data_IF_661749724509
#
_entry.id   IF_661749724509
#
_cell.length_a   1.000
_cell.length_b   1.000
_cell.length_c   1.000
_cell.angle_alpha   90.00
_cell.angle_beta   90.00
_cell.angle_gamma   90.00
#
_symmetry.space_group_name_H-M   'P 1'
#
loop_
_entity.id
_entity.type
_entity.pdbx_description
1 polymer ?
#
# COMPACT_ATOMS: atom_id res chain seq x y z
N UNK A 1 84.23 -8.63 -42.46
CA UNK A 1 84.77 -7.64 -41.94
C UNK A 1 83.86 -6.95 -41.17
N UNK A 2 83.74 -6.75 -40.02
CA UNK A 2 82.82 -5.91 -38.79
C UNK A 2 83.43 -4.74 -39.01
N UNK A 3 82.16 -3.73 -38.81
CA UNK A 3 82.69 -2.61 -37.91
C UNK A 3 81.37 -1.96 -37.51
N UNK A 4 81.21 -2.07 -36.28
CA UNK A 4 80.61 -1.70 -35.43
C UNK A 4 80.69 0.00 -35.31
N UNK A 5 79.93 0.36 -35.16
CA UNK A 5 80.17 2.24 -34.52
C UNK A 5 79.02 2.11 -33.19
N UNK A 6 79.07 2.12 -31.79
CA UNK A 6 78.52 2.31 -30.89
C UNK A 6 78.47 3.74 -30.98
N UNK A 7 77.29 4.45 -30.65
CA UNK A 7 76.99 6.13 -29.82
C UNK A 7 76.36 5.91 -28.86
N UNK A 8 76.37 6.42 -28.14
CA UNK A 8 75.77 6.40 -26.64
C UNK A 8 74.91 7.51 -26.49
N UNK A 9 73.67 7.12 -25.87
CA UNK A 9 72.69 7.51 -25.18
C UNK A 9 72.23 9.01 -24.84
N UNK A 10 71.18 9.47 -25.05
CA UNK A 10 70.75 10.32 -24.03
C UNK A 10 68.91 10.28 -23.38
N UNK A 11 69.18 9.41 -22.77
CA UNK A 11 67.43 9.16 -21.81
C UNK A 11 67.08 10.70 -21.50
N UNK A 12 65.98 10.85 -22.15
CA UNK A 12 64.89 11.97 -21.80
C UNK A 12 63.42 10.93 -20.61
N UNK A 13 64.07 10.59 -19.41
CA UNK A 13 63.29 10.00 -18.69
C UNK A 13 61.23 11.29 -18.59
N UNK A 14 60.59 11.42 -19.39
CA UNK A 14 59.57 11.71 -19.38
C UNK A 14 59.08 11.18 -18.36
N UNK A 15 58.78 11.26 -16.64
CA UNK A 15 58.36 10.80 -15.91
C UNK A 15 56.09 11.17 -16.19
N UNK A 16 56.02 9.67 -17.04
CA UNK A 16 54.50 9.27 -16.91
C UNK A 16 54.25 8.93 -15.30
N UNK A 17 53.15 10.01 -14.79
CA UNK A 17 52.93 9.91 -13.69
C UNK A 17 51.32 8.84 -13.67
N UNK A 18 51.21 7.88 -13.83
CA UNK A 18 50.13 6.79 -13.77
C UNK A 18 48.57 7.89 -13.29
N UNK A 19 48.28 8.14 -14.01
CA UNK A 19 47.32 9.12 -13.30
C UNK A 19 46.31 7.56 -12.89
N UNK A 20 46.03 7.34 -11.70
CA UNK A 20 45.55 6.36 -11.17
C UNK A 20 43.81 7.05 -11.43
N UNK A 21 43.35 6.42 -12.05
CA UNK A 21 41.95 6.27 -12.37
C UNK A 21 41.16 5.54 -11.02
N UNK A 22 40.74 6.14 -10.09
CA UNK A 22 40.24 5.86 -8.75
C UNK A 22 38.76 5.12 -10.01
N UNK A 23 38.24 4.13 -9.78
CA UNK A 23 37.24 3.92 -10.03
C UNK A 23 36.28 3.52 -8.77
N UNK A 24 35.62 5.18 -8.71
CA UNK A 24 34.96 4.70 -7.76
C UNK A 24 33.50 4.81 -8.93
N UNK A 25 32.95 4.23 -8.79
CA UNK A 25 30.89 4.14 -8.55
C UNK A 25 30.57 2.54 -8.63
N UNK A 26 29.87 2.68 -7.79
CA UNK A 26 28.71 1.27 -7.74
C UNK A 26 27.35 2.01 -7.95
N UNK A 27 27.46 2.75 -9.10
CA UNK A 27 26.26 3.54 -9.86
C UNK A 27 24.96 2.08 -9.99
N UNK A 28 24.13 2.52 -8.80
CA UNK A 28 23.20 1.85 -9.16
C UNK A 28 22.16 1.87 -10.12
N UNK A 29 21.40 2.21 -11.20
CA UNK A 29 20.21 2.31 -11.54
C UNK A 29 18.69 1.00 -11.33
N UNK A 30 18.12 1.83 -10.60
CA UNK A 30 16.55 1.70 -10.53
C UNK A 30 15.42 2.22 -11.45
N UNK A 31 14.73 1.01 -12.00
CA UNK A 31 13.84 1.51 -12.86
C UNK A 31 12.90 0.27 -12.31
N UNK A 32 11.41 1.76 -11.46
CA UNK A 32 10.29 1.30 -10.73
C UNK A 32 10.49 0.57 -9.60
N UNK A 33 11.64 1.12 -9.13
CA UNK A 33 12.32 -0.01 -8.05
C UNK A 33 12.84 -0.94 -8.12
N UNK A 34 13.28 -1.33 -9.13
CA UNK A 34 13.78 -2.82 -9.56
C UNK A 34 15.20 -2.75 -9.79
N UNK A 35 16.41 -2.86 -9.21
CA UNK A 35 17.64 -2.48 -9.56
C UNK A 35 17.93 -2.95 -10.88
N UNK A 36 18.65 -2.55 -11.77
CA UNK A 36 19.05 -2.82 -12.80
C UNK A 36 20.54 -3.86 -13.10
N UNK A 37 20.43 -4.94 -13.61
CA UNK A 37 21.44 -6.07 -13.58
C UNK A 37 23.11 -5.80 -14.27
N UNK A 38 22.32 -4.89 -14.92
CA UNK A 38 23.59 -4.54 -16.03
C UNK A 38 23.99 -3.26 -15.30
N UNK A 39 25.45 -3.79 -16.24
CA UNK A 39 26.53 -2.56 -15.74
C UNK A 39 25.97 -1.26 -16.40
N UNK A 40 26.66 0.08 -15.61
CA UNK A 40 26.12 1.38 -16.45
C UNK A 40 27.66 1.52 -16.72
N UNK A 41 27.75 2.21 -17.94
CA UNK A 41 29.24 2.79 -18.66
C UNK A 41 29.19 4.03 -18.00
N UNK A 42 30.48 4.87 -18.02
CA UNK A 42 31.11 5.98 -17.38
C UNK A 42 32.00 6.51 -18.09
N UNK A 43 31.60 7.50 -18.82
CA UNK A 43 32.58 8.16 -20.06
C UNK A 43 32.12 9.79 -19.85
N UNK A 44 33.04 10.18 -19.45
CA UNK A 44 33.30 12.06 -19.81
C UNK A 44 32.05 12.48 -18.84
N UNK A 45 32.03 12.01 -17.65
CA UNK A 45 31.17 12.57 -16.83
C UNK A 45 29.84 12.30 -16.76
N UNK A 46 29.37 10.87 -17.80
CA UNK A 46 28.34 10.56 -18.35
C UNK A 46 27.79 9.50 -17.83
N UNK A 47 26.85 8.83 -17.35
CA UNK A 47 26.32 7.61 -17.30
C UNK A 47 25.29 7.19 -18.20
N UNK A 48 25.99 6.31 -19.06
CA UNK A 48 25.26 5.22 -19.76
C UNK A 48 24.83 3.83 -19.32
N UNK A 49 23.24 3.95 -19.86
CA UNK A 49 22.53 2.69 -19.16
C UNK A 49 21.86 2.14 -20.13
N UNK A 50 22.04 0.91 -20.11
CA UNK A 50 21.69 0.20 -21.66
C UNK A 50 20.23 0.19 -21.84
N UNK A 51 20.04 1.08 -22.66
CA UNK A 51 18.17 1.10 -23.46
C UNK A 51 17.65 -0.17 -23.60
N UNK A 52 18.16 -1.25 -23.84
CA UNK A 52 17.63 -2.54 -23.75
C UNK A 52 17.27 -3.08 -22.27
N UNK A 53 17.74 -2.74 -20.88
CA UNK A 53 17.82 -3.23 -20.11
C UNK A 53 16.94 -2.28 -19.23
N UNK A 54 17.01 -1.18 -19.79
CA UNK A 54 15.87 0.21 -19.10
C UNK A 54 14.61 -0.39 -19.72
N UNK A 55 14.55 -0.74 -20.94
CA UNK A 55 13.48 -0.69 -21.75
C UNK A 55 12.32 -1.83 -21.47
N UNK A 56 13.19 -3.58 -21.81
CA UNK A 56 12.78 -4.71 -21.44
C UNK A 56 12.50 -4.68 -19.29
N UNK A 57 13.19 -3.82 -18.63
CA UNK A 57 12.49 -4.09 -17.34
C UNK A 57 11.08 -3.03 -17.14
N UNK A 58 10.68 -1.93 -18.23
CA UNK A 58 9.91 -1.71 -18.46
C UNK A 58 8.51 -2.49 -18.95
N UNK A 59 8.83 -3.69 -19.23
CA UNK A 59 8.09 -4.56 -19.99
C UNK A 59 7.72 -4.29 -21.59
N UNK A 60 8.94 -3.11 -22.44
CA UNK A 60 9.01 -3.04 -23.64
C UNK A 60 9.64 -4.27 -24.33
N UNK A 61 9.38 -4.79 -25.56
CA UNK A 61 10.44 -5.56 -26.22
C UNK A 61 11.56 -4.47 -27.14
N UNK A 62 12.26 -5.16 -27.41
CA UNK A 62 13.18 -4.37 -28.17
C UNK A 62 14.31 -5.40 -28.79
N UNK A 63 13.60 -4.83 -30.10
CA UNK A 63 14.50 -5.14 -31.57
C UNK A 63 15.42 -4.70 -31.91
N UNK A 64 16.39 -5.38 -32.39
CA UNK A 64 17.53 -4.84 -33.15
C UNK A 64 17.95 -5.30 -34.93
N UNK A 65 17.81 -4.46 -35.60
CA UNK A 65 17.72 -4.25 -36.97
C UNK A 65 19.30 -4.17 -37.47
N UNK A 66 20.09 -5.20 -37.66
CA UNK A 66 21.49 -5.23 -37.56
C UNK A 66 21.35 -4.17 -39.47
N UNK A 67 20.17 -4.03 -39.85
CA UNK A 67 20.57 -3.68 -41.51
C UNK A 67 20.20 -2.42 -41.90
N UNK A 68 19.23 -2.04 -41.24
CA UNK A 68 18.99 -0.17 -41.21
C UNK A 68 19.91 0.21 -39.91
N UNK A 69 20.78 -1.04 -38.85
CA UNK A 69 21.58 -0.11 -37.75
C UNK A 69 20.38 0.72 -36.51
N UNK A 70 18.82 -0.18 -36.65
CA UNK A 70 17.79 0.72 -35.80
C UNK A 70 17.22 -0.14 -34.75
N UNK A 71 17.71 0.63 -33.36
CA UNK A 71 16.77 -0.23 -32.45
C UNK A 71 15.28 -0.12 -32.39
N UNK A 72 14.03 -0.86 -32.57
CA UNK A 72 12.90 -0.65 -31.97
C UNK A 72 12.08 -0.93 -30.77
N UNK A 73 11.79 -0.28 -30.05
CA UNK A 73 10.82 -0.44 -29.12
C UNK A 73 9.62 -0.06 -28.86
N UNK A 74 9.15 -1.84 -28.43
CA UNK A 74 7.08 -1.77 -28.61
C UNK A 74 6.91 -1.73 -27.23
N UNK A 75 6.13 -1.21 -26.64
CA UNK A 75 5.76 -1.42 -25.46
C UNK A 75 3.96 -1.65 -25.62
N UNK A 76 3.81 -3.02 -24.67
CA UNK A 76 2.11 -3.78 -24.53
C UNK A 76 2.06 -3.49 -23.02
N UNK A 77 0.64 -2.70 -23.08
CA UNK A 77 0.20 -2.55 -21.81
C UNK A 77 0.31 -4.26 -21.30
N UNK A 78 -0.20 -5.15 -21.86
CA UNK A 78 0.06 -6.26 -21.47
C UNK A 78 1.26 -6.96 -20.13
N UNK A 79 2.21 -6.77 -21.55
CA UNK A 79 3.20 -7.00 -21.17
C UNK A 79 3.97 -5.93 -19.67
N UNK A 80 3.77 -5.12 -20.04
CA UNK A 80 3.87 -3.92 -18.33
C UNK A 80 3.03 -4.93 -17.44
N UNK A 81 1.94 -4.71 -17.85
CA UNK A 81 0.93 -5.81 -16.60
C UNK A 81 1.43 -6.98 -16.00
N UNK A 82 1.70 -7.21 -16.59
CA UNK A 82 2.50 -9.42 -16.58
C UNK A 82 3.80 -9.22 -15.81
N UNK A 83 4.85 -8.05 -15.87
CA UNK A 83 5.59 -7.58 -15.26
C UNK A 83 5.75 -6.91 -14.06
N UNK A 84 4.75 -6.19 -13.97
CA UNK A 84 4.28 -5.54 -12.64
C UNK A 84 3.52 -7.24 -11.83
N UNK A 85 3.11 -8.23 -12.55
CA UNK A 85 2.33 -8.94 -11.38
C UNK A 85 3.89 -10.02 -10.79
N UNK A 86 4.59 -10.27 -11.91
CA UNK A 86 5.62 -10.86 -11.35
C UNK A 86 6.54 -10.47 -10.39
N UNK A 87 7.15 -9.14 -10.42
CA UNK A 87 7.74 -8.63 -9.49
C UNK A 87 7.04 -8.62 -8.42
N UNK A 88 5.60 -8.08 -8.12
CA UNK A 88 4.99 -7.96 -6.98
C UNK A 88 4.72 -9.51 -6.55
N UNK A 89 4.23 -10.33 -7.05
CA UNK A 89 3.51 -11.79 -6.43
C UNK A 89 4.22 -12.52 -5.29
N UNK A 90 5.76 -12.57 -5.13
CA UNK A 90 6.91 -13.10 -3.95
C UNK A 90 5.84 -12.09 -2.79
N UNK A 91 5.57 -11.16 -2.81
CA UNK A 91 5.36 -10.12 -1.77
C UNK A 91 3.67 -10.28 -1.53
N UNK A 92 2.74 -10.58 -2.33
CA UNK A 92 1.71 -11.27 -1.74
C UNK A 92 1.71 -13.01 -1.27
N UNK A 93 1.03 -12.86 -0.47
CA UNK A 93 0.17 -14.09 0.55
C UNK A 93 -0.57 -15.18 0.85
N UNK A 94 -1.11 -15.39 0.72
CA UNK A 94 -2.79 -16.29 1.43
C UNK A 94 -2.42 -16.09 2.77
N UNK A 95 -3.51 -16.15 3.62
CA UNK A 95 -3.63 -16.60 4.80
C UNK A 95 -4.73 -17.25 4.95
N UNK A 96 -4.46 -18.33 5.95
CA UNK A 96 -5.48 -19.44 6.11
C UNK A 96 -5.53 -19.75 7.58
N UNK A 97 -6.64 -20.67 8.12
CA UNK A 97 -6.47 -20.99 9.68
C UNK A 97 -7.95 -21.68 9.93
N UNK A 98 -7.77 -22.29 10.58
CA UNK A 98 -9.30 -23.19 11.38
C UNK A 98 -10.03 -21.95 12.06
N UNK A 99 -11.15 -22.34 11.44
CA UNK A 99 -12.98 -20.91 11.69
C UNK A 99 -13.17 -21.78 13.48
N UNK A 100 -13.48 -20.64 14.74
CA UNK A 100 -13.84 -21.02 15.90
C UNK A 100 -15.40 -21.08 15.31
N UNK A 101 -16.07 -22.21 15.28
CA UNK A 101 -17.36 -22.21 15.33
C UNK A 101 -17.96 -21.92 16.86
N UNK A 102 -18.79 -21.64 17.61
CA UNK A 102 -19.25 -21.05 18.72
C UNK A 102 -20.48 -22.40 18.74
N UNK A 103 -21.00 -23.38 17.83
CA UNK A 103 -21.73 -24.52 18.06
C UNK A 103 -21.05 -25.30 18.18
N UNK A 104 -21.07 -26.72 19.49
CA UNK A 104 -20.19 -27.68 19.48
C UNK A 104 -20.79 -28.93 18.22
N UNK A 105 -21.50 -29.21 17.23
CA UNK A 105 -22.02 -29.70 16.64
C UNK A 105 -21.47 -30.11 15.11
N UNK A 106 -20.33 -29.47 14.65
CA UNK A 106 -19.57 -28.83 13.41
C UNK A 106 -18.40 -30.42 13.73
N UNK A 107 -18.14 -31.26 14.52
CA UNK A 107 -16.90 -32.30 13.61
C UNK A 107 -16.91 -33.06 12.75
N UNK A 108 -15.92 -32.51 12.11
CA UNK A 108 -15.22 -32.52 10.79
C UNK A 108 -15.01 -32.05 9.68
N UNK A 109 -15.95 -30.74 9.80
CA UNK A 109 -15.46 -29.73 8.77
C UNK A 109 -15.01 -28.63 9.19
N UNK A 110 -13.49 -28.55 9.27
CA UNK A 110 -12.71 -27.68 9.48
C UNK A 110 -13.27 -26.60 7.93
N UNK A 111 -13.62 -25.86 8.57
CA UNK A 111 -14.19 -24.56 7.37
C UNK A 111 -12.75 -23.75 7.78
N UNK A 112 -11.56 -24.25 6.74
CA UNK A 112 -10.57 -22.92 6.19
C UNK A 112 -10.95 -21.63 5.99
N UNK A 113 -11.09 -20.81 6.73
CA UNK A 113 -11.33 -19.37 6.34
C UNK A 113 -10.10 -19.11 5.62
N UNK A 114 -10.16 -18.20 4.45
CA UNK A 114 -8.50 -17.60 3.84
C UNK A 114 -8.83 -16.33 2.85
N UNK A 115 -7.96 -15.53 3.26
CA UNK A 115 -8.05 -14.71 2.92
C UNK A 115 -6.34 -14.29 1.90
N UNK A 116 -6.28 -13.18 1.32
CA UNK A 116 -4.59 -12.86 1.10
C UNK A 116 -3.99 -11.40 2.00
N UNK A 117 -2.85 -11.81 1.95
CA UNK A 117 -1.71 -10.20 2.66
C UNK A 117 -0.76 -9.74 1.91
N UNK A 118 -0.06 -9.03 2.36
CA UNK A 118 0.64 -7.93 1.50
C UNK A 118 2.32 -8.03 2.26
N UNK A 119 2.86 -8.67 2.08
CA UNK A 119 4.83 -8.04 2.54
C UNK A 119 4.90 -7.06 2.97
N UNK A 120 5.14 -6.42 4.16
CA UNK A 120 5.74 -4.91 4.05
C UNK A 120 7.00 -4.82 4.43
N UNK A 121 7.03 -5.61 5.45
CA UNK A 121 8.23 -6.03 5.79
C UNK A 121 9.23 -7.29 5.63
N UNK A 122 10.74 -6.76 5.26
CA UNK A 122 11.76 -8.02 4.54
C UNK A 122 11.72 -9.20 5.95
N UNK A 123 11.51 -8.35 6.82
CA UNK A 123 11.65 -8.95 8.22
C UNK A 123 10.40 -9.89 8.45
N UNK A 124 9.27 -10.18 7.56
CA UNK A 124 8.33 -10.98 8.21
C UNK A 124 7.32 -10.14 8.19
N UNK A 125 6.95 -8.86 8.21
CA UNK A 125 5.69 -8.26 8.89
C UNK A 125 4.83 -8.09 7.32
N UNK A 126 3.41 -8.82 7.47
CA UNK A 126 2.63 -8.82 6.69
C UNK A 126 1.71 -7.98 6.89
N UNK A 127 0.39 -6.63 5.62
CA UNK A 127 -0.99 -6.67 6.37
C UNK A 127 -1.70 -7.33 6.05
N UNK A 128 -3.08 -7.48 6.65
CA UNK A 128 -3.93 -7.71 5.92
C UNK A 128 -5.17 -7.16 6.23
N UNK A 129 -6.67 -7.82 6.05
CA UNK A 129 -7.96 -6.95 6.48
C UNK A 129 -8.25 -7.69 8.19
N UNK A 130 -8.57 -7.11 9.39
CA UNK A 130 -9.13 -7.47 10.74
C UNK A 130 -9.78 -8.36 10.17
N UNK A 131 -10.76 -8.43 9.51
CA UNK A 131 -12.11 -9.58 9.30
C UNK A 131 -11.14 -11.04 8.59
N UNK A 132 -10.20 -10.87 8.17
CA UNK A 132 -9.82 -11.86 7.77
C UNK A 132 -9.20 -13.28 8.89
N UNK A 133 -8.52 -12.22 9.20
CA UNK A 133 -7.75 -13.01 10.84
C UNK A 133 -8.60 -12.94 11.88
N UNK A 134 -9.79 -12.34 11.62
CA UNK A 134 -11.01 -12.45 13.17
C UNK A 134 -11.26 -13.92 13.46
N UNK A 135 -11.33 -14.55 14.40
CA UNK A 135 -11.94 -15.96 14.80
C UNK A 135 -11.16 -16.87 13.92
N UNK A 136 -9.88 -16.91 13.11
CA UNK A 136 -8.73 -18.01 13.04
C UNK A 136 -7.80 -18.48 14.59
N UNK A 137 -7.80 -19.74 14.65
CA UNK A 137 -7.14 -20.32 14.93
C UNK A 137 -6.26 -21.39 14.09
N UNK A 138 -4.51 -21.38 14.65
CA UNK A 138 -3.61 -21.69 14.17
C UNK A 138 -3.32 -21.12 12.58
N UNK A 139 -3.51 -19.44 12.79
CA UNK A 139 -3.00 -18.71 11.53
C UNK A 139 -1.70 -19.25 10.92
N UNK A 140 -1.99 -19.82 9.09
CA UNK A 140 -0.72 -20.06 8.69
C UNK A 140 -0.64 -19.17 7.27
N UNK A 141 0.17 -18.64 7.34
CA UNK A 141 0.74 -17.76 5.83
C UNK A 141 1.53 -18.37 4.95
N UNK A 142 0.91 -18.91 3.98
CA UNK A 142 1.41 -19.78 2.69
C UNK A 142 1.76 -18.56 1.69
N UNK A 143 3.00 -18.84 1.47
CA UNK A 143 3.76 -18.05 0.01
C UNK A 143 3.59 -18.42 -1.62
N UNK A 144 4.04 -17.41 -2.37
CA UNK A 144 3.90 -17.76 -3.39
C UNK A 144 4.45 -19.11 -4.08
N UNK A 145 5.54 -19.19 -3.33
CA UNK A 145 6.39 -20.32 -3.38
C UNK A 145 5.98 -21.95 -3.18
N UNK A 146 4.99 -21.66 -2.25
CA UNK A 146 4.04 -22.79 -1.74
C UNK A 146 4.63 -23.18 0.06
N UNK A 147 5.47 -22.50 0.22
CA UNK A 147 5.91 -22.48 1.79
C UNK A 147 5.02 -21.70 2.90
N UNK A 148 4.62 -23.16 3.34
CA UNK A 148 3.92 -22.41 4.70
C UNK A 148 4.49 -22.36 6.14
N UNK A 149 4.39 -21.17 7.16
CA UNK A 149 4.58 -20.76 7.93
C UNK A 149 3.51 -20.31 9.23
N UNK A 150 3.78 -20.64 10.70
CA UNK A 150 2.97 -19.89 11.69
C UNK A 150 3.11 -18.63 11.17
N UNK A 151 2.25 -18.15 11.27
CA UNK A 151 2.07 -16.72 11.65
C UNK A 151 1.16 -16.52 12.74
N UNK A 152 1.72 -15.00 13.59
CA UNK A 152 1.13 -14.33 14.75
C UNK A 152 0.75 -12.97 14.74
N UNK A 153 -0.96 -12.78 14.57
CA UNK A 153 -1.35 -11.44 14.94
C UNK A 153 -1.08 -10.38 16.10
N UNK A 154 -0.02 -9.58 14.99
CA UNK A 154 0.33 -8.49 16.45
C UNK A 154 -0.29 -7.37 16.84
N UNK A 155 -1.20 -7.20 15.65
CA UNK A 155 -2.17 -5.91 15.54
C UNK A 155 -3.47 -5.81 15.17
N UNK A 156 -4.52 -5.76 15.53
CA UNK A 156 -5.98 -6.12 14.30
C UNK A 156 -6.25 -5.00 14.51
N UNK A 157 -6.91 -4.52 13.92
CA UNK A 157 -8.08 -2.81 14.16
C UNK A 157 -9.10 -3.12 13.23
N UNK A 158 -10.41 -3.41 13.97
CA UNK A 158 -11.81 -3.68 13.76
C UNK A 158 -12.28 -2.42 12.68
N UNK A 159 -12.01 -0.93 12.79
CA UNK A 159 -12.55 -0.21 12.46
C UNK A 159 -11.81 0.46 11.24
N UNK A 160 -10.26 0.10 11.25
CA UNK A 160 -10.25 0.60 9.59
C UNK A 160 -9.81 -0.83 9.09
N UNK A 161 -10.21 -1.82 9.59
CA UNK A 161 -10.50 -3.30 8.96
C UNK A 161 -8.98 -3.54 8.40
N UNK A 162 -7.83 -3.18 9.07
CA UNK A 162 -6.44 -3.79 8.77
C UNK A 162 -6.21 -4.47 10.48
N UNK A 163 -4.97 -5.34 9.73
CA UNK A 163 -4.11 -6.49 10.69
C UNK A 163 -3.07 -6.59 10.00
N UNK A 164 -2.06 -6.26 11.39
CA UNK A 164 -0.72 -6.96 11.11
C UNK A 164 -0.31 -8.20 11.47
N UNK A 165 -0.04 -9.22 10.88
CA UNK A 165 0.77 -10.26 10.71
C UNK A 165 2.39 -10.45 10.64
N UNK A 166 3.02 -11.27 11.89
CA UNK A 166 4.04 -11.91 11.70
C UNK A 166 4.86 -13.64 11.51
N UNK A 167 5.52 -13.45 10.78
CA UNK A 167 5.81 -15.10 10.66
C UNK A 167 7.56 -14.78 10.50
N UNK A 168 8.48 -15.95 10.88
CA UNK A 168 9.26 -15.81 11.54
C UNK A 168 9.89 -16.57 9.53
N UNK A 169 10.70 -15.89 9.07
CA UNK A 169 11.02 -15.59 8.07
C UNK A 169 11.66 -14.10 7.64
N UNK A 170 12.80 -14.17 6.97
CA UNK A 170 13.87 -12.56 6.58
C UNK A 170 13.62 -13.11 5.12
N UNK A 171 14.34 -11.75 4.36
CA UNK A 171 14.51 -11.95 3.08
C UNK A 171 13.73 -11.68 2.27
N UNK A 172 12.12 -11.81 2.82
CA UNK A 172 10.64 -11.47 1.70
C UNK A 172 11.01 -10.52 1.05
N UNK A 173 10.37 -10.68 -0.20
CA UNK A 173 10.17 -9.26 -0.64
C UNK A 173 8.97 -8.49 -0.60
N UNK A 174 9.26 -7.11 -0.26
CA UNK A 174 7.72 -6.22 0.40
C UNK A 174 7.66 -5.34 -0.93
N UNK A 175 5.99 -5.20 -0.83
CA UNK A 175 5.29 -3.85 -1.75
C UNK A 175 5.41 -2.91 -1.44
N UNK A 176 6.08 -1.62 -2.37
CA UNK A 176 6.49 -0.42 -2.03
C UNK A 176 4.99 0.23 -2.23
N UNK A 177 5.13 1.13 -1.50
CA UNK A 177 3.62 1.89 -0.59
C UNK A 177 3.99 3.04 -1.82
N UNK A 178 2.65 3.35 -2.35
CA UNK A 178 2.11 4.57 -3.43
C UNK A 178 2.05 5.86 -2.47
N UNK A 179 2.27 7.27 -2.82
CA UNK A 179 2.19 8.15 -2.32
C UNK A 179 0.69 8.06 -2.92
N UNK A 180 -0.45 8.59 -1.23
CA UNK A 180 -1.55 8.62 -1.11
C UNK A 180 -1.96 9.97 -2.25
N UNK A 181 -1.67 10.58 -2.69
CA UNK A 181 -1.97 11.51 -3.67
C UNK A 181 -1.61 11.62 -5.56
N UNK A 182 -0.89 10.05 -5.21
CA UNK A 182 -1.35 9.54 -6.55
C UNK A 182 -2.25 9.00 -7.30
N UNK A 183 -3.12 8.85 -6.25
CA UNK A 183 -4.59 7.64 -6.42
C UNK A 183 -5.54 8.70 -7.26
N UNK A 184 -5.73 8.30 -8.16
CA UNK A 184 -7.02 9.08 -8.80
C UNK A 184 -7.67 8.18 -9.91
N UNK A 185 -8.99 8.84 -9.86
CA UNK A 185 -10.09 7.86 -10.47
C UNK A 185 -9.79 7.86 -12.37
N UNK A 186 -10.31 6.43 -12.62
CA UNK A 186 -9.79 6.65 -14.08
C UNK A 186 -8.70 5.62 -14.41
N UNK A 187 -7.62 5.86 -13.28
CA UNK A 187 -6.42 5.37 -13.07
C UNK A 187 -6.52 3.66 -12.88
N UNK A 188 -5.66 2.94 -14.14
CA UNK A 188 -5.63 1.41 -13.90
C UNK A 188 -5.28 0.83 -12.18
N UNK A 189 -6.02 0.30 -12.26
CA UNK A 189 -5.39 -0.69 -10.56
C UNK A 189 -5.76 -2.04 -11.37
N UNK A 190 -4.60 -3.04 -9.93
CA UNK A 190 -4.57 -4.33 -10.83
C UNK A 190 -4.82 -4.59 -8.77
N UNK A 191 -5.71 -6.07 -8.97
CA UNK A 191 -5.67 -6.47 -7.59
C UNK A 191 -4.83 -7.47 -7.97
N UNK A 192 -4.47 -8.36 -6.89
CA UNK A 192 -3.74 -9.78 -6.34
C UNK A 192 -3.93 -10.10 -5.50
N UNK A 193 -4.48 -11.62 -5.52
CA UNK A 193 -5.09 -12.45 -4.39
C UNK A 193 -5.34 -14.02 -4.33
N UNK A 194 -6.17 -14.34 -3.49
CA UNK A 194 -6.67 -15.78 -3.51
C UNK A 194 -7.95 -16.26 -3.47
N UNK A 195 -9.29 -15.77 -4.36
CA UNK A 195 -10.35 -15.85 -4.58
C UNK A 195 -10.48 -17.35 -4.44
N UNK A 196 -11.45 -17.77 -3.52
CA UNK A 196 -12.96 -18.94 -3.51
C UNK A 196 -12.28 -20.17 -2.83
N UNK A 197 -10.67 -20.49 -3.38
CA UNK A 197 -9.73 -21.69 -3.13
C UNK A 197 -8.63 -21.66 -3.13
N UNK A 198 -7.40 -22.08 -2.51
CA UNK A 198 -6.45 -22.24 -2.17
C UNK A 198 -5.60 -22.51 -3.49
N UNK A 199 -6.51 -23.02 -4.41
CA UNK A 199 -5.79 -23.77 -5.28
C UNK A 199 -5.80 -22.18 -6.58
N UNK A 200 -6.55 -21.38 -6.38
CA UNK A 200 -6.50 -20.23 -6.98
C UNK A 200 -5.96 -18.93 -6.74
N UNK A 201 -4.33 -19.48 -5.51
CA UNK A 201 -3.45 -18.30 -5.48
C UNK A 201 -2.75 -17.50 -5.88
N UNK A 202 -2.82 -15.84 -6.19
CA UNK A 202 -2.06 -15.09 -6.40
C UNK A 202 -2.96 -14.84 -7.97
N UNK A 203 -4.47 -15.20 -7.88
CA UNK A 203 -5.04 -14.69 -9.32
C UNK A 203 -5.23 -13.19 -9.23
N UNK A 204 -4.98 -12.33 -10.66
CA UNK A 204 -5.18 -11.12 -11.35
C UNK A 204 -6.24 -10.74 -11.69
N UNK A 205 -6.51 -9.41 -11.12
CA UNK A 205 -7.63 -8.74 -12.03
C UNK A 205 -7.14 -7.95 -12.28
N UNK A 206 -7.87 -7.13 -13.22
CA UNK A 206 -7.52 -5.79 -14.02
C UNK A 206 -8.86 -5.02 -13.58
N UNK A 207 -8.74 -3.71 -13.42
CA UNK A 207 -9.79 -2.71 -13.38
C UNK A 207 -9.07 -0.97 -13.48
N UNK A 208 -10.04 -0.50 -12.80
CA UNK A 208 -9.60 0.82 -12.49
C UNK A 208 -10.23 1.78 -11.02
N UNK A 209 -9.37 2.52 -10.88
CA UNK A 209 -10.11 3.12 -10.11
C UNK A 209 -11.22 3.79 -10.09
N UNK A 210 -12.25 3.30 -9.78
CA UNK A 210 -13.68 4.70 -9.95
C UNK A 210 -13.90 5.57 -9.56
N UNK A 211 -13.11 5.21 -7.90
CA UNK A 211 -13.71 6.39 -6.59
C UNK A 211 -12.49 6.67 -6.01
N UNK A 212 -12.23 7.54 -5.93
CA UNK A 212 -11.12 7.76 -4.40
C UNK A 212 -11.97 8.41 -3.33
N UNK A 213 -11.83 8.08 -1.81
CA UNK A 213 -12.24 9.15 -0.79
C UNK A 213 -14.44 8.57 -0.52
N UNK A 214 -14.47 7.23 -1.03
CA UNK A 214 -15.86 7.13 -1.07
C UNK A 214 -16.12 6.49 0.13
N UNK A 215 -17.19 7.14 1.16
CA UNK A 215 -17.85 6.88 2.25
C UNK A 215 -19.14 5.85 1.95
N UNK A 216 -19.13 4.59 2.34
CA UNK A 216 -19.91 3.70 3.20
C UNK A 216 -21.01 3.46 3.91
N UNK A 217 -21.59 3.51 4.06
CA UNK A 217 -22.58 3.94 5.73
C UNK A 217 -22.17 3.19 7.05
N UNK A 218 -21.50 1.37 6.14
CA UNK A 218 -20.96 0.75 7.53
C UNK A 218 -19.04 0.92 7.98
N UNK A 219 -18.28 2.47 6.79
CA UNK A 219 -17.10 2.21 6.97
C UNK A 219 -16.82 3.13 7.99
N UNK A 220 -15.87 3.28 8.73
CA UNK A 220 -15.53 4.19 9.41
C UNK A 220 -14.21 5.00 8.80
N UNK A 221 -13.70 4.72 7.68
CA UNK A 221 -12.72 5.33 7.18
C UNK A 221 -13.32 5.21 5.27
N UNK A 222 -12.66 6.48 4.72
CA UNK A 222 -13.02 6.67 3.24
C UNK A 222 -12.41 5.48 2.57
N UNK A 223 -12.70 4.76 1.29
CA UNK A 223 -12.33 3.82 0.59
C UNK A 223 -12.03 4.12 -0.88
N UNK A 224 -11.62 3.27 -0.90
CA UNK A 224 -11.03 3.36 -2.64
C UNK A 224 -12.22 2.18 -3.66
N UNK A 225 -13.29 3.05 -4.50
CA UNK A 225 -13.97 2.35 -5.46
C UNK A 225 -13.12 1.76 -6.42
N UNK A 226 -13.30 0.50 -6.83
CA UNK A 226 -12.71 -0.18 -8.09
C UNK A 226 -13.98 -0.92 -8.60
N UNK A 227 -13.66 -1.24 -10.04
CA UNK A 227 -14.03 -2.49 -10.54
C UNK A 227 -13.88 -3.28 -10.93
N UNK A 228 -12.36 -3.74 -10.48
CA UNK A 228 -12.00 -4.88 -10.32
C UNK A 228 -12.25 -6.13 -9.69
N UNK A 229 -12.67 -7.27 -9.90
CA UNK A 229 -12.97 -8.49 -9.05
C UNK A 229 -12.10 -8.51 -7.96
N UNK A 230 -13.09 -8.40 -7.08
CA UNK A 230 -13.03 -8.75 -5.90
C UNK A 230 -13.71 -9.67 -4.97
N UNK A 231 -13.41 -11.01 -4.71
CA UNK A 231 -14.24 -12.10 -4.20
C UNK A 231 -13.65 -12.56 -2.99
N UNK A 232 -14.59 -13.20 -2.21
CA UNK A 232 -14.12 -13.49 -0.78
C UNK A 232 -12.61 -14.61 -1.04
N UNK A 233 -11.87 -14.53 -0.30
CA UNK A 233 -10.10 -14.71 -0.51
C UNK A 233 -9.34 -13.66 -1.00
N UNK A 234 -9.53 -12.85 -1.74
CA UNK A 234 -8.87 -11.89 -2.39
C UNK A 234 -8.52 -10.52 -1.03
N UNK A 235 -10.06 -10.72 0.15
CA UNK A 235 -9.57 -9.68 1.02
C UNK A 235 -8.23 -9.71 1.48
N UNK A 236 -7.70 -8.43 2.03
CA UNK A 236 -6.50 -8.13 2.37
C UNK A 236 -4.78 -8.69 1.21
N UNK A 237 -5.24 -8.43 0.11
CA UNK A 237 -4.42 -8.61 -0.92
C UNK A 237 -4.03 -7.65 -1.36
N UNK A 238 -2.85 -6.80 -2.11
CA UNK A 238 -2.79 -5.64 -2.73
C UNK A 238 -3.94 -5.20 -3.81
N UNK A 239 -4.07 -3.76 -3.94
CA UNK A 239 -4.64 -3.15 -4.99
C UNK A 239 -3.72 -2.57 -5.00
N UNK A 240 -2.78 -2.43 -6.62
CA UNK A 240 -1.49 -1.75 -6.87
C UNK A 240 -1.81 -1.29 -8.21
N UNK A 241 -1.27 0.31 -8.26
CA UNK A 241 -0.88 1.05 -9.37
C UNK A 241 0.07 0.13 -10.56
N UNK A 242 0.19 0.94 -11.99
CA UNK A 242 0.78 0.74 -12.92
C UNK A 242 2.31 0.47 -12.43
N UNK A 243 3.23 1.40 -11.45
CA UNK A 243 4.02 0.71 -10.99
C UNK A 243 4.49 -0.09 -9.87
N UNK A 244 3.75 -1.11 -9.76
CA UNK A 244 3.80 -2.26 -8.67
C UNK A 244 3.62 -1.58 -7.41
N UNK A 245 3.37 -0.46 -6.94
CA UNK A 245 3.02 0.04 -5.91
C UNK A 245 1.42 0.02 -5.18
N UNK A 246 1.48 -0.24 -3.59
CA UNK A 246 0.09 -0.36 -3.40
C UNK A 246 -0.23 0.72 -2.97
N UNK A 247 -1.97 0.65 -3.66
CA UNK A 247 -2.48 1.90 -3.74
C UNK A 247 -4.02 1.60 -2.51
N UNK A 248 -3.80 -0.03 -2.02
CA UNK A 248 -4.78 -0.11 -0.83
C UNK A 248 -4.91 -1.42 -0.86
N UNK A 249 -5.47 -2.21 -0.06
CA UNK A 249 -5.81 -3.01 0.48
C UNK A 249 -7.08 -3.60 0.29
N UNK A 250 -7.57 -4.68 -0.75
CA UNK A 250 -8.65 -4.59 -1.25
C UNK A 250 -9.62 -5.63 0.01
N UNK A 251 -10.55 -5.19 0.13
CA UNK A 251 -11.72 -5.40 1.39
C UNK A 251 -13.19 -6.41 0.62
N UNK A 252 -13.31 -7.25 0.48
CA UNK A 252 -14.77 -7.81 0.22
C UNK A 252 -15.83 -7.31 1.65
N UNK A 253 -15.31 -7.02 2.17
CA UNK A 253 -16.36 -7.03 4.03
C UNK A 253 -17.53 -5.99 3.33
N UNK A 254 -16.85 -4.98 2.17
CA UNK A 254 -17.87 -3.97 1.43
C UNK A 254 -18.50 -3.96 0.20
N UNK A 255 -18.60 -5.61 0.06
CA UNK A 255 -18.81 -5.89 -1.71
C UNK A 255 -20.46 -6.80 -1.19
N UNK A 256 -21.08 -6.68 -1.71
CA UNK A 256 -22.48 -6.92 -1.66
C UNK A 256 -22.11 -8.47 -2.68
N UNK A 257 -22.86 -9.04 -2.36
CA UNK A 257 -22.25 -10.22 -3.74
C UNK A 257 -23.66 -10.27 -4.96
N UNK A 258 -24.13 -9.38 -4.92
CA UNK A 258 -25.84 -9.54 -5.86
C UNK A 258 -25.09 -7.56 -6.49
N UNK A 259 -23.84 -7.13 -6.73
CA UNK A 259 -23.02 -6.33 -7.70
C UNK A 259 -21.95 -6.49 -7.85
N UNK A 260 -22.19 -6.74 -9.10
CA UNK A 260 -20.68 -7.13 -10.25
C UNK A 260 -20.24 -5.93 -10.42
N UNK A 261 -18.67 -5.51 -10.28
CA UNK A 261 -17.85 -4.58 -10.71
C UNK A 261 -18.28 -3.64 -9.33
N UNK A 262 -18.37 -3.51 -8.57
CA UNK A 262 -18.35 -2.82 -7.70
C UNK A 262 -17.42 -3.44 -6.42
N UNK A 263 -16.05 -2.79 -6.10
CA UNK A 263 -15.06 -3.48 -5.11
C UNK A 263 -14.63 -2.09 -4.60
N UNK A 264 -14.28 -2.48 -3.28
CA UNK A 264 -13.51 -1.68 -2.40
C UNK A 264 -12.49 -2.39 -1.79
N UNK A 265 -10.96 -1.33 -2.08
CA UNK A 265 -10.11 -1.01 -1.16
C UNK A 265 -9.50 0.05 0.02
N UNK A 266 -8.82 -0.75 1.10
CA UNK A 266 -9.08 0.67 2.34
C UNK A 266 -7.61 0.92 1.78
N UNK A 267 -7.45 2.23 1.75
CA UNK A 267 -6.54 3.09 1.19
C UNK A 267 -5.51 3.11 1.64
N UNK A 268 -4.37 3.07 0.93
CA UNK A 268 -2.70 3.32 1.50
C UNK A 268 -2.56 3.88 2.73
N UNK A 269 -3.35 5.41 2.70
CA UNK A 269 -2.70 5.97 3.98
C UNK A 269 -3.50 5.44 5.40
N UNK A 270 -4.68 4.67 5.10
CA UNK A 270 -5.54 4.45 6.47
C UNK A 270 -4.31 3.22 6.51
N UNK A 271 -3.84 2.22 5.82
CA UNK A 271 -2.88 1.45 6.27
C UNK A 271 -1.38 1.95 6.94
N UNK A 272 -1.03 2.63 6.34
CA UNK A 272 0.18 3.19 6.82
C UNK A 272 0.13 3.71 8.15
N UNK A 273 -1.67 4.50 8.74
CA UNK A 273 -1.80 5.17 9.95
C UNK A 273 -2.10 3.66 10.73
N UNK A 274 -2.87 2.52 10.72
CA UNK A 274 -2.31 1.61 11.48
C UNK A 274 -0.56 1.14 11.79
N UNK A 275 -0.24 0.92 10.41
CA UNK A 275 1.12 0.16 10.80
C UNK A 275 2.12 1.89 11.21
N UNK A 276 1.69 3.31 11.34
CA UNK A 276 2.64 3.69 12.48
C UNK A 276 2.53 3.76 13.61
N UNK A 277 1.07 3.37 14.11
CA UNK A 277 0.57 3.28 15.49
C UNK A 277 0.91 2.16 15.83
N UNK A 278 0.87 0.99 15.20
CA UNK A 278 1.45 -0.05 16.02
C UNK A 278 2.82 -0.03 16.02
N UNK A 279 3.76 0.69 15.42
CA UNK A 279 5.05 0.58 15.77
C UNK A 279 5.62 1.72 16.60
N UNK A 280 4.63 2.25 17.06
CA UNK A 280 4.97 3.41 17.53
C UNK A 280 4.71 2.75 19.34
N UNK A 281 3.11 2.53 19.31
CA UNK A 281 2.37 2.11 20.33
C UNK A 281 2.45 0.46 20.84
N UNK A 282 2.37 -0.27 19.96
CA UNK A 282 2.12 -2.20 20.08
C UNK A 282 0.77 -1.93 19.54
N UNK A 283 -0.60 -1.05 19.58
CA UNK A 283 -1.77 -0.80 18.97
C UNK A 283 -2.29 0.10 18.54
N UNK A 284 -3.56 0.32 17.87
CA UNK A 284 -3.95 1.49 17.20
C UNK A 284 -4.82 2.15 18.35
N UNK A 285 -4.49 3.59 19.10
CA UNK A 285 -5.25 3.96 20.19
C UNK A 285 -5.97 5.13 19.16
N UNK A 286 -7.42 5.50 19.92
CA UNK A 286 -7.78 6.69 19.07
C UNK A 286 -8.49 7.53 20.23
N UNK A 287 -8.48 8.66 20.50
CA UNK A 287 -9.23 9.46 21.09
C UNK A 287 -10.73 9.40 21.90
N UNK A 288 -10.99 9.18 22.51
CA UNK A 288 -12.11 8.77 22.98
C UNK A 288 -12.68 9.82 23.75
N UNK A 289 -14.42 11.06 23.18
CA UNK A 289 -14.87 11.87 23.81
C UNK A 289 -15.95 11.63 24.53
N UNK A 290 -16.39 12.19 25.69
CA UNK A 290 -17.46 12.60 26.37
C UNK A 290 -18.43 12.82 25.56
N UNK A 291 -18.54 12.72 24.58
CA UNK A 291 -19.68 13.61 23.73
C UNK A 291 -20.37 12.30 22.62
N UNK A 292 -21.56 12.75 21.34
CA UNK A 292 -21.80 11.48 20.54
C UNK A 292 -21.68 12.70 19.63
N UNK A 293 -21.03 12.29 18.30
CA UNK A 293 -21.27 13.41 16.98
C UNK A 293 -22.69 13.01 16.22
N UNK A 294 -23.75 13.59 15.73
CA UNK A 294 -24.74 12.90 15.05
C UNK A 294 -24.56 14.03 13.78
N UNK A 295 -24.35 13.49 12.73
CA UNK A 295 -24.70 13.67 11.23
C UNK A 295 -25.55 14.64 10.78
N UNK A 296 -25.84 15.19 9.54
CA UNK A 296 -26.81 15.57 9.22
C UNK A 296 -27.43 14.61 8.47
N UNK A 297 -28.93 14.33 7.84
CA UNK A 297 -29.61 13.71 7.36
C UNK A 297 -29.21 13.16 5.95
N UNK A 298 -28.82 14.45 5.67
CA UNK A 298 -27.67 14.42 4.15
C UNK A 298 -26.39 13.38 4.44
N UNK A 299 -25.60 13.61 5.02
CA UNK A 299 -24.67 12.98 5.50
C UNK A 299 -24.85 11.30 5.56
N UNK A 300 -25.81 11.39 6.84
CA UNK A 300 -26.50 9.96 6.83
C UNK A 300 -26.26 9.11 5.85
N UNK A 301 -27.26 9.48 4.48
CA UNK A 301 -27.77 9.01 3.18
C UNK A 301 -26.64 8.74 2.11
N UNK A 302 -25.78 9.58 2.51
CA UNK A 302 -24.48 9.94 1.14
C UNK A 302 -24.83 11.16 0.21
N UNK A 303 -25.48 11.92 0.88
CA UNK A 303 -25.90 13.44 0.19
C UNK A 303 -24.67 14.09 -0.10
N UNK A 304 -24.26 15.22 -0.91
CA UNK A 304 -23.41 16.10 -0.64
C UNK A 304 -23.88 17.07 0.47
N UNK A 305 -23.54 17.66 1.30
CA UNK A 305 -23.54 18.64 2.45
C UNK A 305 -22.58 19.63 2.65
N UNK A 306 -22.90 20.69 3.41
CA UNK A 306 -21.63 21.29 4.05
C UNK A 306 -21.92 21.62 5.49
N UNK A 307 -22.76 20.53 6.06
CA UNK A 307 -23.07 20.49 7.64
C UNK A 307 -22.55 20.04 8.39
N UNK A 308 -21.87 20.53 9.05
CA UNK A 308 -20.75 19.74 10.40
C UNK A 308 -21.96 18.52 11.45
N UNK A 309 -21.00 18.13 12.36
CA UNK A 309 -21.51 17.65 12.92
C UNK A 309 -22.23 18.05 14.44
N UNK A 310 -23.23 17.69 14.73
CA UNK A 310 -23.95 17.99 15.77
C UNK A 310 -23.64 16.92 17.20
N UNK A 311 -23.22 17.94 18.22
CA UNK A 311 -22.60 17.16 19.45
C UNK A 311 -24.42 16.73 20.12
N UNK A 312 -24.34 15.72 20.48
CA UNK A 312 -24.98 15.12 21.66
C UNK A 312 -24.37 14.46 23.04
N UNK A 313 -25.48 14.39 24.24
CA UNK A 313 -25.15 13.58 25.09
C UNK A 313 -23.28 14.22 25.51
N UNK A 314 -23.21 15.87 25.58
CA UNK A 314 -22.07 15.80 26.17
C UNK A 314 -21.95 15.97 27.45
N UNK A 315 -20.86 15.23 28.18
CA UNK A 315 -20.29 15.82 29.43
C UNK A 315 -18.87 16.61 29.27
N UNK A 316 -18.33 16.55 28.03
CA UNK A 316 -17.20 17.81 28.17
C UNK A 316 -17.77 19.22 28.51
N UNK A 317 -16.39 19.67 28.63
CA UNK A 317 -16.19 21.25 29.98
C UNK A 317 -16.53 22.23 28.55
N UNK A 318 -15.97 22.09 27.13
CA UNK A 318 -15.42 23.02 26.23
C UNK A 318 -17.00 22.72 25.45
N UNK A 319 -16.83 21.45 24.52
CA UNK A 319 -18.45 21.26 24.07
C UNK A 319 -19.53 20.57 24.49
N UNK A 320 -20.74 21.44 24.39
CA UNK A 320 -21.91 21.14 24.99
C UNK A 320 -23.18 20.57 23.72
N UNK A 321 -23.87 20.38 24.18
CA UNK A 321 -25.20 19.63 23.27
C UNK A 321 -25.84 20.69 22.66
N UNK A 322 -25.67 20.36 21.06
CA UNK A 322 -26.20 21.35 20.10
C UNK A 322 -25.06 22.61 19.67
N UNK A 323 -24.40 22.54 20.11
CA UNK A 323 -22.86 22.45 19.14
C UNK A 323 -22.81 21.71 17.88
N UNK A 324 -22.23 22.32 16.75
CA UNK A 324 -22.28 22.13 15.14
C UNK A 324 -20.24 22.32 15.21
N UNK A 325 -19.85 21.22 15.20
CA UNK A 325 -18.55 20.83 15.13
C UNK A 325 -18.85 20.97 13.24
N UNK A 326 -17.67 21.95 12.49
CA UNK A 326 -17.27 21.69 11.40
C UNK A 326 -16.21 21.66 10.67
N UNK A 327 -14.57 21.72 11.53
CA UNK A 327 -13.59 21.30 11.67
C UNK A 327 -13.09 20.92 12.80
N UNK A 328 -12.09 19.82 12.36
CA UNK A 328 -10.78 19.32 12.98
C UNK A 328 -9.54 19.47 13.05
N UNK A 329 -8.73 20.15 13.40
CA UNK A 329 -7.42 20.34 13.02
C UNK A 329 -7.08 20.80 11.63
N UNK A 330 -8.19 21.81 11.43
CA UNK A 330 -8.59 22.46 9.84
C UNK A 330 -9.02 21.61 8.73
N UNK A 331 -8.85 20.45 9.40
CA UNK A 331 -10.12 19.76 8.02
C UNK A 331 -11.51 19.81 8.29
N UNK A 332 -11.96 19.59 6.88
CA UNK A 332 -13.75 20.18 7.67
C UNK A 332 -14.75 18.63 7.89
N UNK A 333 -15.61 18.78 8.32
CA UNK A 333 -16.16 17.95 8.54
C UNK A 333 -17.52 17.58 8.82
N UNK A 334 -17.76 16.81 8.13
CA UNK A 334 -18.99 16.75 7.49
C UNK A 334 -19.87 15.57 7.57
N UNK A 335 -18.79 14.43 7.62
CA UNK A 335 -19.41 12.76 8.19
C UNK A 335 -18.45 12.04 9.30
N UNK A 336 -19.37 11.28 10.15
CA UNK A 336 -18.27 10.71 11.20
C UNK A 336 -17.19 9.91 10.05
N UNK A 337 -17.30 9.48 8.89
CA UNK A 337 -15.86 9.11 8.12
C UNK A 337 -15.10 10.86 7.79
N UNK A 338 -15.49 11.62 8.05
CA UNK A 338 -14.44 12.75 7.88
C UNK A 338 -13.72 13.17 9.06
N UNK A 339 -14.50 12.99 10.19
CA UNK A 339 -14.14 13.18 11.57
C UNK A 339 -12.64 11.91 11.72
N UNK A 340 -13.12 10.78 11.20
CA UNK A 340 -12.32 9.72 11.44
C UNK A 340 -10.89 9.93 10.64
N UNK A 341 -10.72 10.48 9.34
CA UNK A 341 -10.03 10.86 8.92
C UNK A 341 -9.14 12.09 8.95
N UNK A 342 -9.67 12.85 9.91
CA UNK A 342 -9.19 14.18 10.16
C UNK A 342 -8.54 13.90 11.72
N UNK A 343 -8.82 12.54 12.04
CA UNK A 343 -8.41 11.93 13.41
C UNK A 343 -7.04 11.56 13.32
N UNK A 344 -6.75 11.13 11.97
CA UNK A 344 -5.21 9.83 11.74
C UNK A 344 -4.41 10.64 11.96
N UNK A 345 -4.06 11.51 12.06
CA UNK A 345 -3.07 12.84 12.71
C UNK A 345 -2.86 13.51 13.62
N UNK A 346 -4.06 12.93 14.43
CA UNK A 346 -3.93 13.32 16.25
C UNK A 346 -3.49 12.16 16.95
N UNK A 347 -2.10 12.38 17.78
CA UNK A 347 -1.19 11.62 18.03
C UNK A 347 -2.11 11.40 19.92
N UNK A 348 -1.42 10.90 20.50
CA UNK A 348 -2.77 10.67 22.07
C UNK A 348 -1.81 11.56 22.77
N UNK A 349 -2.63 12.38 23.20
CA UNK A 349 -2.68 13.87 24.35
C UNK A 349 -2.17 14.86 23.64
N UNK A 350 -2.24 14.79 22.17
CA UNK A 350 -2.13 16.41 21.70
C UNK A 350 -3.41 17.12 21.60
N UNK A 351 -3.61 17.91 22.04
CA UNK A 351 -4.77 19.08 21.93
C UNK A 351 -5.45 18.90 21.03
N UNK A 352 -6.97 19.01 19.98
CA UNK A 352 -7.63 18.82 19.37
C UNK A 352 -8.12 20.36 18.49
N UNK A 353 -7.74 21.18 17.64
CA UNK A 353 -8.17 22.44 17.40
C UNK A 353 -9.68 22.28 17.10
N UNK A 354 -10.47 22.55 17.14
CA UNK A 354 -12.12 22.11 16.90
C UNK A 354 -12.64 23.73 16.57
N UNK A 355 -13.28 24.12 15.45
CA UNK A 355 -14.19 25.10 15.38
C UNK A 355 -15.41 24.46 14.99
N UNK A 356 -16.11 25.19 15.40
CA UNK A 356 -17.98 24.67 16.02
C UNK A 356 -19.07 26.10 16.01
N UNK A 357 -19.86 25.88 16.04
CA UNK A 357 -21.13 26.84 15.61
C UNK A 357 -21.52 26.53 17.05
N UNK A 358 -21.73 27.58 18.05
CA UNK A 358 -23.02 27.52 19.30
C UNK A 358 -23.96 28.93 18.76
N UNK A 359 -24.64 28.80 18.76
CA UNK A 359 -26.30 30.20 18.65
C UNK A 359 -25.83 30.89 17.25
N UNK A 360 -25.28 30.31 16.54
CA UNK A 360 -24.95 30.91 15.27
C UNK A 360 -23.83 31.71 15.33
N UNK A 361 -22.45 31.63 16.45
CA UNK A 361 -21.42 32.05 16.14
C UNK A 361 -20.46 31.40 16.11
N UNK A 362 -19.24 31.26 14.91
CA UNK A 362 -18.30 30.48 15.19
C UNK A 362 -17.38 30.73 15.88
N UNK A 363 -16.89 29.51 16.77
CA UNK A 363 -16.36 29.75 17.59
C UNK A 363 -15.11 28.47 17.77
N UNK A 364 -13.75 28.93 18.27
CA UNK A 364 -12.45 27.86 18.04
C UNK A 364 -11.90 27.34 19.39
N UNK A 365 -11.46 26.37 19.46
CA UNK A 365 -11.56 25.62 21.33
C UNK A 365 -10.33 24.30 21.21
N UNK A 366 -9.10 24.44 21.92
CA UNK A 366 -8.74 22.86 21.58
C UNK A 366 -9.60 22.34 22.94
N UNK A 367 -9.62 21.01 22.40
CA UNK A 367 -10.21 20.13 23.45
C UNK A 367 -9.18 18.64 23.40
N UNK A 368 -9.16 18.25 24.59
CA UNK A 368 -8.50 16.84 25.16
C UNK A 368 -9.30 15.70 25.06
N UNK A 369 -8.93 14.81 24.06
CA UNK A 369 -9.76 13.12 23.77
C UNK A 369 -8.60 12.07 24.51
#
# INVERSE_FOLDING_TARGET
MVNTKRVFLSIITALLIPVMVYAHTDVKVYVNGIRLKENVILENDRTYVPLRAVSETMGATVTWDDSSKSAYISFSEDDAIAKIVENSSPGVVTIVGNYQSTREEDSYNNFTTHGSGVVYKSSGYIVTNAHVVKDIKNLTVVFSDGTLLPGKVLCSDELADIAIVKVDKVGLSPISFADKNSIMSGKTAIAIGTPISLSMRNTVTKGIVCGNGVSLKDSHYKLIQTDTTVNPGNSGGPLLNTKGELIGITSSKYVSMSIDNVAFAIPVDTVEYVIKQYEEYGSVKRASFQFELEPSWEAKIGLPTQKGLTIRNSKDQILHDGDVVVSVNGIDVHSITDWNEAMKNTYNGQPLLVKYYRNGELLESEING
#
